data_IF_955767401614
#
_entry.id   IF_955767401614
#
_cell.length_a   1.000
_cell.length_b   1.000
_cell.length_c   1.000
_cell.angle_alpha   90.00
_cell.angle_beta   90.00
_cell.angle_gamma   90.00
#
_symmetry.space_group_name_H-M   'P 1'
#
loop_
_entity.id
_entity.type
_entity.pdbx_description
1 polymer ?
#
# COMPACT_ATOMS: atom_id res chain seq x y z
N UNK A 1 -3.40 -4.04 18.24
CA UNK A 1 -1.99 -4.21 18.35
C UNK A 1 -2.06 -2.97 16.80
N UNK A 2 -0.96 -1.96 17.02
CA UNK A 2 -0.65 -0.97 16.13
C UNK A 2 0.29 -1.57 15.14
N UNK A 3 -0.09 -0.79 13.74
CA UNK A 3 1.08 -0.45 12.47
C UNK A 3 2.23 0.37 13.25
N UNK A 4 3.54 0.07 13.09
CA UNK A 4 4.30 0.61 13.72
C UNK A 4 4.89 1.63 12.35
N UNK A 5 5.66 2.91 12.73
CA UNK A 5 6.36 3.10 11.38
C UNK A 5 6.79 2.56 11.40
N UNK A 6 7.72 1.65 11.81
CA UNK A 6 8.94 0.81 10.74
C UNK A 6 8.05 0.03 9.99
N UNK A 7 7.05 -1.12 10.20
CA UNK A 7 6.60 -1.16 9.33
C UNK A 7 5.43 -0.38 8.08
N UNK A 8 5.39 0.55 8.36
CA UNK A 8 4.82 1.44 7.05
C UNK A 8 6.17 1.71 6.17
N UNK A 9 7.32 2.01 6.98
CA UNK A 9 8.14 2.54 5.93
C UNK A 9 8.76 1.14 5.02
N UNK A 10 8.61 -0.16 5.61
CA UNK A 10 8.66 -1.08 4.85
C UNK A 10 7.87 -1.10 3.23
N UNK A 11 6.76 -0.90 4.11
CA UNK A 11 5.67 -0.75 2.63
C UNK A 11 5.97 0.41 2.01
N UNK A 12 6.25 1.36 2.34
CA UNK A 12 7.04 2.33 1.59
C UNK A 12 8.46 2.08 0.71
N UNK A 13 8.95 1.01 1.18
CA UNK A 13 10.03 0.63 0.37
C UNK A 13 9.65 0.05 -1.06
N UNK A 14 8.99 -0.54 -0.76
CA UNK A 14 8.37 -1.57 -2.06
C UNK A 14 7.83 -0.28 -3.25
N UNK A 15 6.91 0.50 -2.45
CA UNK A 15 6.82 1.76 -3.29
C UNK A 15 7.58 2.22 -4.16
N UNK A 16 8.96 2.43 -3.22
CA UNK A 16 9.70 3.48 -4.24
C UNK A 16 10.68 2.69 -4.99
N UNK A 17 10.75 1.18 -4.54
CA UNK A 17 11.18 0.21 -5.82
C UNK A 17 10.92 0.16 -7.15
N UNK A 18 9.49 0.76 -6.63
CA UNK A 18 8.35 0.69 -8.26
C UNK A 18 8.60 2.20 -8.89
N UNK A 19 9.34 2.95 -8.19
CA UNK A 19 9.31 4.49 -8.16
C UNK A 19 8.02 5.35 -8.61
N UNK A 20 7.07 4.59 -7.28
CA UNK A 20 5.47 5.24 -6.95
C UNK A 20 5.24 7.04 -6.58
N UNK A 21 5.05 8.12 -7.06
CA UNK A 21 5.49 8.96 -6.32
C UNK A 21 4.30 8.77 -5.02
N UNK A 22 5.12 9.92 -4.01
CA UNK A 22 4.95 9.86 -2.68
C UNK A 22 3.29 9.91 -2.69
N UNK A 23 3.04 10.78 -3.09
CA UNK A 23 1.21 11.41 -2.92
C UNK A 23 0.32 10.42 -3.44
N UNK A 24 1.06 9.21 -4.13
CA UNK A 24 0.56 8.19 -4.91
C UNK A 24 0.50 7.23 -3.62
N UNK A 25 1.48 6.91 -3.18
CA UNK A 25 1.72 5.90 -1.94
C UNK A 25 0.91 5.89 -0.82
N UNK A 26 0.45 7.18 -0.49
CA UNK A 26 0.55 7.58 0.80
C UNK A 26 -0.90 7.41 1.36
N UNK A 27 -2.01 7.41 -0.17
CA UNK A 27 -3.50 7.11 -0.06
C UNK A 27 -3.63 5.56 -0.17
N UNK A 28 -2.87 4.95 -1.11
CA UNK A 28 -2.59 3.62 -1.03
C UNK A 28 -2.28 2.32 0.18
N UNK A 29 -1.11 3.33 0.99
CA UNK A 29 -0.72 2.78 2.08
C UNK A 29 -1.64 2.62 3.42
N UNK A 30 -2.42 4.08 3.18
CA UNK A 30 -3.69 4.10 3.85
C UNK A 30 -4.93 3.62 3.97
N UNK A 31 -4.75 2.74 2.54
CA UNK A 31 -5.87 1.86 2.57
C UNK A 31 -5.26 0.77 2.92
N UNK A 32 -4.29 0.35 2.42
CA UNK A 32 -4.31 -0.95 2.79
C UNK A 32 -3.84 -0.98 4.26
N UNK A 33 -3.06 -0.35 4.99
CA UNK A 33 -2.57 -0.53 6.19
C UNK A 33 -4.36 -0.35 7.39
N UNK A 34 -4.81 1.00 6.86
CA UNK A 34 -6.01 1.35 8.17
C UNK A 34 -7.58 1.20 6.86
N UNK A 35 -7.40 0.43 6.17
CA UNK A 35 -8.87 0.53 5.63
C UNK A 35 -9.68 1.97 5.06
N UNK A 36 -8.54 2.99 4.82
CA UNK A 36 -9.29 4.26 4.91
C UNK A 36 -9.74 4.18 3.10
N UNK A 37 -10.85 5.08 3.06
CA UNK A 37 -11.14 5.01 0.83
C UNK A 37 -9.87 5.49 0.37
N UNK A 38 -9.51 5.38 -0.36
CA UNK A 38 -7.95 6.02 -0.97
C UNK A 38 -8.39 7.54 -2.04
N UNK A 39 -10.33 7.44 -2.49
CA UNK A 39 -10.35 8.72 -3.07
C UNK A 39 -10.95 7.92 -4.28
N UNK A 40 -11.86 8.59 -5.48
CA UNK A 40 -12.54 7.73 -6.56
C UNK A 40 -11.01 7.43 -7.58
N UNK A 41 -10.30 8.15 -7.74
CA UNK A 41 -9.43 7.96 -8.61
C UNK A 41 -8.28 6.34 -8.33
N UNK A 42 -8.07 6.22 -7.00
CA UNK A 42 -7.00 4.98 -6.36
C UNK A 42 -8.30 4.15 -6.30
N UNK A 43 -9.13 4.06 -6.23
CA UNK A 43 -10.55 3.25 -6.11
C UNK A 43 -10.45 2.84 -7.29
N UNK A 44 -10.94 3.45 -8.46
CA UNK A 44 -10.81 2.78 -9.48
C UNK A 44 -9.22 1.98 -10.34
N UNK A 45 -8.30 2.43 -9.76
CA UNK A 45 -7.28 2.02 -9.78
C UNK A 45 -7.16 0.75 -9.45
N UNK A 46 -7.12 0.54 -8.07
CA UNK A 46 -7.70 -0.89 -7.11
C UNK A 46 -8.67 -1.91 -7.70
N UNK A 47 -9.61 -1.41 -8.40
CA UNK A 47 -11.03 -1.63 -8.93
C UNK A 47 -11.01 -2.28 -10.55
N UNK A 48 -9.77 -2.05 -11.32
CA UNK A 48 -9.02 -2.65 -12.35
C UNK A 48 -10.30 -1.78 -13.15
N UNK A 49 -10.58 -0.95 -12.89
CA UNK A 49 -11.40 0.32 -13.76
C UNK A 49 -10.43 1.55 -14.21
N UNK A 50 -9.44 1.41 -15.04
CA UNK A 50 -8.99 1.87 -15.77
C UNK A 50 -9.06 3.36 -16.62
N UNK A 51 -10.29 3.27 -17.51
CA UNK A 51 -11.13 4.52 -18.30
C UNK A 51 -11.50 5.21 -16.61
N UNK A 52 -12.40 5.11 -15.92
CA UNK A 52 -12.28 5.77 -14.85
C UNK A 52 -11.60 6.71 -14.17
N UNK A 53 -10.55 5.80 -13.77
CA UNK A 53 -8.50 5.97 -13.04
C UNK A 53 -8.43 7.15 -14.01
N UNK A 54 -8.18 6.85 -15.26
CA UNK A 54 -7.67 8.39 -15.69
C UNK A 54 -8.37 9.13 -16.24
N UNK A 55 -9.71 9.36 -16.13
CA UNK A 55 -10.65 10.03 -16.14
C UNK A 55 -11.03 10.81 -14.88
N UNK A 56 -10.87 10.06 -13.73
CA UNK A 56 -10.67 10.89 -12.49
C UNK A 56 -9.31 12.07 -12.29
N UNK A 57 -8.47 11.02 -12.77
CA UNK A 57 -6.84 11.76 -12.27
C UNK A 57 -7.26 13.08 -12.44
N UNK A 58 -6.21 13.92 -11.51
CA UNK A 58 -5.58 15.32 -12.26
C UNK A 58 -4.48 15.20 -13.38
N UNK A 59 -4.57 16.49 -14.60
CA UNK A 59 -4.36 16.49 -15.26
C UNK A 59 -2.75 16.29 -15.55
N UNK A 60 -1.80 16.71 -14.11
CA UNK A 60 -0.63 16.74 -13.76
C UNK A 60 0.21 15.75 -13.89
N UNK A 61 -0.86 14.27 -13.24
CA UNK A 61 -0.83 13.10 -12.99
C UNK A 61 0.01 12.28 -14.71
N UNK A 62 1.03 11.65 -14.43
CA UNK A 62 1.24 11.39 -15.70
C UNK A 62 1.07 9.26 -16.04
N UNK A 63 0.90 8.92 -16.96
CA UNK A 63 1.12 7.49 -17.49
C UNK A 63 2.29 6.80 -16.56
N UNK A 64 3.01 7.18 -17.07
CA UNK A 64 4.60 6.55 -16.29
C UNK A 64 4.37 6.43 -14.57
N UNK A 65 3.61 7.22 -13.87
CA UNK A 65 3.10 7.33 -12.93
C UNK A 65 2.51 6.24 -12.33
N UNK A 66 0.97 6.53 -13.28
CA UNK A 66 0.12 4.87 -13.04
C UNK A 66 0.41 3.89 -13.53
N UNK A 67 1.42 3.26 -14.30
CA UNK A 67 2.26 2.23 -14.59
C UNK A 67 3.00 1.51 -12.90
N UNK A 68 3.73 2.55 -12.57
CA UNK A 68 4.74 2.58 -11.16
C UNK A 68 3.86 1.82 -10.44
N UNK A 69 2.06 2.95 -9.90
CA UNK A 69 1.60 2.50 -9.25
C UNK A 69 0.79 0.56 -9.54
N UNK A 70 0.27 0.75 -10.84
CA UNK A 70 -0.37 -0.63 -10.81
C UNK A 70 1.04 -1.85 -10.54
N UNK A 71 1.82 -1.70 -11.23
CA UNK A 71 3.10 -2.59 -10.70
C UNK A 71 3.59 -2.52 -9.69
N UNK A 72 3.48 -1.61 -8.97
CA UNK A 72 3.75 -1.75 -7.60
C UNK A 72 2.58 -2.61 -6.46
N UNK A 73 0.99 -2.59 -7.62
CA UNK A 73 -0.26 -3.28 -6.87
C UNK A 73 0.17 -4.67 -7.41
N UNK A 74 -0.08 -5.25 -8.21
CA UNK A 74 0.45 -6.49 -9.30
C UNK A 74 1.57 -7.19 -8.14
N UNK A 75 2.60 -6.72 -8.05
CA UNK A 75 3.77 -7.31 -7.36
C UNK A 75 3.50 -7.58 -5.47
N UNK A 76 3.18 -6.21 -5.12
CA UNK A 76 2.96 -6.56 -3.36
C UNK A 76 1.66 -6.64 -2.72
N UNK A 77 0.12 -6.25 -3.21
CA UNK A 77 -0.88 -5.97 -3.01
C UNK A 77 -1.50 -7.65 -2.44
N UNK A 78 -2.21 -7.75 -1.51
CA UNK A 78 -2.72 -9.06 -1.24
C UNK A 78 -3.83 -9.18 -2.77
N UNK A 79 -3.99 -10.28 -2.84
CA UNK A 79 -4.84 -10.42 -4.14
C UNK A 79 -6.44 -10.21 -3.27
N UNK A 80 -6.65 -10.30 -2.25
CA UNK A 80 -8.51 -9.59 -1.78
C UNK A 80 -8.11 -8.14 -1.62
N UNK A 81 -7.00 -7.47 -1.99
CA UNK A 81 -7.43 -5.90 -1.81
C UNK A 81 -7.66 -5.19 -3.26
N UNK A 82 -7.44 -5.92 -4.42
CA UNK A 82 -7.92 -5.69 -5.51
C UNK A 82 -8.52 -6.21 -6.65
N UNK A 83 -8.45 -5.84 -7.62
CA UNK A 83 -9.20 -6.46 -8.87
C UNK A 83 -10.25 -5.85 -9.63
N UNK A 84 -11.14 -5.51 -8.63
CA UNK A 84 -12.85 -5.10 -8.88
C UNK A 84 -13.18 -4.55 -7.58
N UNK A 85 -14.03 -3.93 -7.55
CA UNK A 85 -15.23 -2.56 -6.84
C UNK A 85 -15.61 -3.62 -5.88
N UNK A 86 -15.77 -4.93 -6.07
CA UNK A 86 -16.74 -5.99 -4.71
C UNK A 86 -15.36 -5.62 -3.72
N UNK A 87 -13.84 -6.49 -4.39
CA UNK A 87 -12.64 -6.63 -3.27
C UNK A 87 -12.15 -5.31 -2.93
N UNK A 88 -12.20 -4.44 -3.45
CA UNK A 88 -11.71 -3.15 -2.71
C UNK A 88 -13.18 -3.04 -1.15
N UNK A 89 -14.31 -3.24 -1.80
CA UNK A 89 -15.33 -2.54 -0.94
C UNK A 89 -15.41 -4.17 0.71
N UNK A 90 -14.90 -5.10 0.00
CA UNK A 90 -14.42 -6.24 1.08
C UNK A 90 -13.18 -6.19 2.08
N UNK A 91 -12.33 -5.29 1.52
CA UNK A 91 -11.11 -5.10 1.96
C UNK A 91 -11.26 -3.90 3.14
N UNK A 92 -11.98 -2.62 2.70
CA UNK A 92 -12.27 -2.01 3.52
C UNK A 92 -13.66 -2.04 4.33
N UNK A 93 -14.44 -3.32 4.47
CA UNK A 93 -14.80 -3.96 5.20
C UNK A 93 -14.29 -4.82 6.08
N UNK A 94 -12.95 -5.00 6.39
CA UNK A 94 -12.13 -5.94 7.40
C UNK A 94 -11.81 -5.10 8.31
N UNK A 95 -11.94 -5.87 9.85
CA UNK A 95 -11.29 -5.33 10.67
C UNK A 95 -10.16 -4.86 10.73
N UNK A 96 -9.75 -4.11 11.49
CA UNK A 96 -7.91 -3.90 11.55
C UNK A 96 -7.63 -4.75 11.41
N UNK A 97 -7.69 -6.01 12.58
CA UNK A 97 -7.11 -6.72 13.14
C UNK A 97 -7.02 -7.86 11.56
N UNK A 98 -8.09 -8.30 11.27
CA UNK A 98 -7.99 -9.00 9.79
C UNK A 98 -7.17 -8.82 8.47
N UNK A 99 -7.03 -7.26 8.06
CA UNK A 99 -6.45 -6.76 7.35
C UNK A 99 -5.05 -7.44 7.69
N UNK A 100 -4.54 -6.68 9.03
CA UNK A 100 -3.28 -6.93 9.87
C UNK A 100 -2.69 -8.07 9.63
N UNK A 101 -3.41 -9.37 9.71
CA UNK A 101 -3.30 -11.13 9.82
C UNK A 101 -2.69 -10.65 7.98
N UNK A 102 -3.96 -10.37 7.03
CA UNK A 102 -2.95 -10.88 5.60
C UNK A 102 -1.98 -10.51 5.29
N UNK A 103 -1.94 -8.63 6.01
CA UNK A 103 -0.28 -8.64 5.44
C UNK A 103 0.90 -9.01 6.34
N UNK A 104 0.50 -9.35 7.60
CA UNK A 104 1.86 -10.27 8.15
C UNK A 104 2.17 -11.48 7.30
N UNK A 105 1.13 -12.03 6.72
CA UNK A 105 1.12 -13.38 6.23
C UNK A 105 1.76 -13.67 5.20
N UNK A 106 1.47 -12.28 4.34
CA UNK A 106 2.30 -12.36 2.77
C UNK A 106 3.80 -11.44 3.40
N UNK A 107 4.27 -11.11 4.61
CA UNK A 107 5.55 -10.68 4.83
C UNK A 107 5.81 -9.30 4.35
N UNK A 108 4.09 -8.16 4.19
CA UNK A 108 4.17 -7.28 3.97
C UNK A 108 4.29 -6.50 5.50
N UNK A 109 4.29 -6.56 6.46
CA UNK A 109 4.58 -6.25 7.79
C UNK A 109 4.96 -7.28 8.61
N UNK A 110 5.42 -6.94 10.17
CA UNK A 110 5.39 -7.90 10.93
C UNK A 110 4.55 -7.52 11.69
N UNK A 111 5.02 -8.54 12.85
CA UNK A 111 4.68 -9.07 14.15
C UNK A 111 5.09 -7.85 14.84
N UNK A 112 4.36 -7.42 16.15
CA UNK A 112 5.26 -6.53 16.77
C UNK A 112 6.40 -7.08 17.19
N UNK A 113 6.96 -8.57 18.28
CA UNK A 113 8.07 -9.09 18.08
C UNK A 113 9.07 -8.44 16.98
N UNK A 114 8.57 -9.42 15.48
CA UNK A 114 9.53 -8.81 14.31
C UNK A 114 9.81 -7.17 14.29
N UNK A 115 9.02 -6.57 14.37
CA UNK A 115 8.83 -5.40 14.36
C UNK A 115 10.17 -4.68 15.53
N UNK A 116 10.27 -4.95 16.75
CA UNK A 116 11.30 -4.49 17.90
C UNK A 116 12.88 -4.96 16.91
N UNK A 117 12.73 -6.68 16.79
CA UNK A 117 14.03 -6.60 16.12
C UNK A 117 14.69 -6.41 14.59
N UNK A 118 13.30 -5.96 14.04
CA UNK A 118 13.88 -5.51 12.74
C UNK A 118 14.28 -3.61 12.86
N UNK A 119 13.76 -3.02 13.82
CA UNK A 119 14.04 -1.93 14.31
C UNK A 119 15.36 -1.90 15.03
N UNK A 120 15.13 -2.74 15.58
CA UNK A 120 16.77 -2.41 16.24
C UNK A 120 18.55 -3.03 15.35
N UNK A 121 17.98 -4.03 14.34
CA UNK A 121 18.74 -4.26 13.00
C UNK A 121 18.52 -3.05 12.18
N UNK A 122 17.75 -2.30 12.13
CA UNK A 122 17.69 -0.89 10.84
C UNK A 122 18.85 0.12 11.50
N UNK A 123 18.35 0.05 13.04
CA UNK A 123 18.93 1.41 13.45
C UNK A 123 20.52 1.22 13.25
N UNK A 124 20.99 -0.40 13.68
CA UNK A 124 22.52 -0.76 13.81
C UNK A 124 23.33 -0.71 11.94
N UNK A 125 22.26 -0.93 11.14
CA UNK A 125 22.75 -1.18 9.78
C UNK A 125 22.41 0.88 9.09
N UNK A 126 22.03 1.47 9.61
CA UNK A 126 21.47 3.24 9.06
C UNK A 126 21.09 2.56 7.85
N UNK A 127 19.88 1.61 8.00
CA UNK A 127 18.88 1.37 6.86
C UNK A 127 18.14 2.79 6.59
N UNK A 128 18.86 3.02 5.16
CA UNK A 128 18.03 4.60 4.75
C UNK A 128 16.14 4.97 4.82
N UNK A 129 15.82 5.83 5.16
CA UNK A 129 14.16 6.06 5.23
C UNK A 129 14.22 7.07 4.27
N UNK A 130 13.35 6.40 3.20
CA UNK A 130 12.90 6.74 2.43
C UNK A 130 12.15 7.90 1.89
N UNK A 131 11.51 8.02 3.05
CA UNK A 131 10.52 9.40 3.20
C UNK A 131 10.72 10.14 4.31
#
# INVERSE_FOLDING_TARGET
MNITVYSNNRLRHTAQRWEVPQDFANPMLNYLVYGYEPGSCFTAVLANDFYRAIGSSHPVNTVEAFKALVGWIQEYFPQQAYGNYEAVGQWLDLSPVERREILEHQGLIYTEQEEIIKTLKAEDTQEPMLY
#
